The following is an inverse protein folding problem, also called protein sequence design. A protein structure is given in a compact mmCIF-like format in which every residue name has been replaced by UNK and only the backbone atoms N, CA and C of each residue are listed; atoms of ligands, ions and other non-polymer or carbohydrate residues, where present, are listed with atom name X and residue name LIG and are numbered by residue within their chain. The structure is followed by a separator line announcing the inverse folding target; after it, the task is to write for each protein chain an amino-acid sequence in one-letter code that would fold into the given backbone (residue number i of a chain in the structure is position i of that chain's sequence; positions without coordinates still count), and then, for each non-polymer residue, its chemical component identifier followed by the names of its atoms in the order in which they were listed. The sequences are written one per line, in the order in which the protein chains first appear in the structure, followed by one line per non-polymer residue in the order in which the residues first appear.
data_IF_629426114970
#
_entry.id   IF_629426114970
#
_cell.length_a   1.000
_cell.length_b   1.000
_cell.length_c   1.000
_cell.angle_alpha   90.00
_cell.angle_beta   90.00
_cell.angle_gamma   90.00
#
_symmetry.space_group_name_H-M   'P 1'
#
loop_
_entity.id
_entity.type
_entity.pdbx_description
1 polymer ?
#
# COMPACT_ATOMS: atom_id res chain seq x y z
N UNK A 1 5.62 3.92 -2.32
CA UNK A 1 5.10 3.09 -0.83
C UNK A 1 5.03 4.29 0.31
N UNK A 2 3.89 4.40 0.83
CA UNK A 2 3.35 5.29 1.92
C UNK A 2 4.92 5.76 2.59
N UNK A 3 5.08 4.97 3.45
CA UNK A 3 6.26 5.61 4.39
C UNK A 3 7.34 6.22 3.84
N UNK A 4 7.89 5.94 2.36
CA UNK A 4 9.20 6.77 1.96
C UNK A 4 8.04 8.25 1.35
N UNK A 5 7.06 8.29 0.97
CA UNK A 5 6.27 9.06 0.53
C UNK A 5 6.14 10.60 1.56
N UNK A 6 5.90 9.72 2.97
CA UNK A 6 5.59 10.53 3.63
C UNK A 6 6.85 10.83 4.26
N UNK A 7 7.74 10.68 4.23
CA UNK A 7 9.22 11.28 4.26
C UNK A 7 9.43 12.26 3.54
N UNK A 8 9.69 11.72 2.31
CA UNK A 8 9.49 13.08 1.60
C UNK A 8 8.74 14.50 1.61
N UNK A 9 7.62 14.38 2.09
CA UNK A 9 6.98 15.31 2.56
C UNK A 9 6.91 16.30 3.88
N UNK A 10 8.15 15.61 5.11
CA UNK A 10 8.65 16.05 6.15
C UNK A 10 7.39 15.54 6.89
N UNK A 11 6.88 14.25 7.02
CA UNK A 11 6.41 13.90 7.89
C UNK A 11 6.72 13.79 9.14
N UNK A 12 7.96 14.22 9.46
CA UNK A 12 8.64 13.31 10.82
C UNK A 12 9.36 12.72 10.63
N UNK A 13 10.54 11.90 11.60
CA UNK A 13 11.22 10.82 11.58
C UNK A 13 10.22 9.57 11.85
N UNK A 14 10.56 8.37 11.13
CA UNK A 14 10.40 6.69 10.84
C UNK A 14 10.68 6.67 12.31
N UNK A 15 10.10 6.05 12.86
CA UNK A 15 9.88 4.93 14.07
C UNK A 15 10.29 3.44 13.63
N UNK A 16 11.63 2.77 14.26
CA UNK A 16 12.35 1.81 13.70
C UNK A 16 11.48 1.08 13.03
N UNK A 17 9.88 0.70 12.93
CA UNK A 17 9.27 -0.37 12.86
C UNK A 17 9.22 -0.32 11.39
N UNK A 18 8.52 1.56 11.39
CA UNK A 18 8.37 2.15 9.77
C UNK A 18 9.58 2.13 8.93
N UNK A 19 10.86 2.45 10.01
CA UNK A 19 12.12 2.69 8.59
C UNK A 19 12.49 0.88 8.28
N UNK A 20 12.34 -0.58 9.12
CA UNK A 20 11.89 -1.34 8.67
C UNK A 20 11.43 -1.93 7.42
N UNK A 21 10.28 -1.36 7.63
CA UNK A 21 9.08 -1.85 6.78
C UNK A 21 9.50 -1.03 5.64
N UNK A 22 10.22 -0.18 5.19
CA UNK A 22 10.94 1.29 4.55
C UNK A 22 12.11 0.03 3.71
N UNK A 23 12.57 -0.33 4.28
CA UNK A 23 13.59 -1.13 3.75
C UNK A 23 13.61 -2.19 3.38
N UNK A 24 12.68 -3.04 3.71
CA UNK A 24 11.91 -4.54 3.20
C UNK A 24 11.13 -3.78 1.41
N UNK A 25 10.64 -3.00 2.17
CA UNK A 25 10.19 -2.48 0.27
C UNK A 25 10.97 -2.30 -0.83
N UNK A 26 11.99 -1.03 0.05
CA UNK A 26 12.62 -0.56 -1.13
C UNK A 26 14.29 -1.51 -1.35
N UNK A 27 14.09 -2.43 -0.57
CA UNK A 27 15.15 -3.58 -0.63
C UNK A 27 14.37 -4.86 -1.86
N UNK A 28 13.35 -4.95 -1.85
CA UNK A 28 12.26 -5.85 -2.82
C UNK A 28 12.56 -5.33 -4.41
N UNK A 29 13.41 -6.20 -4.82
CA UNK A 29 13.59 -5.53 -6.46
C UNK A 29 12.04 -5.95 -6.95
N UNK A 30 11.35 -6.83 -6.67
CA UNK A 30 9.77 -7.05 -7.48
C UNK A 30 9.14 -7.55 -6.32
N UNK A 31 8.14 -6.40 -5.88
CA UNK A 31 7.44 -6.13 -4.79
C UNK A 31 6.00 -6.92 -5.09
N UNK A 32 5.52 -7.35 -6.13
CA UNK A 32 4.62 -7.97 -6.90
C UNK A 32 4.96 -9.04 -6.92
N UNK A 33 5.79 -9.72 -7.59
CA UNK A 33 5.74 -10.97 -7.78
C UNK A 33 6.43 -11.37 -6.07
N UNK A 34 7.09 -10.78 -5.44
CA UNK A 34 7.24 -11.56 -3.98
C UNK A 34 6.38 -11.17 -2.90
N UNK A 35 5.09 -10.69 -3.01
CA UNK A 35 3.96 -10.84 -2.35
C UNK A 35 3.33 -12.18 -3.30
N UNK A 36 3.09 -12.39 -4.71
CA UNK A 36 2.13 -13.55 -5.15
C UNK A 36 2.91 -14.49 -4.34
N UNK A 37 4.10 -14.70 -4.40
CA UNK A 37 5.00 -15.86 -3.85
C UNK A 37 4.71 -15.94 -2.36
N UNK A 38 4.14 -15.06 -1.49
CA UNK A 38 4.17 -15.62 -0.01
C UNK A 38 3.09 -16.41 0.23
N UNK A 39 3.40 -16.70 1.66
CA UNK A 39 2.62 -17.92 2.06
C UNK A 39 0.70 -17.64 1.69
N UNK A 40 0.37 -16.27 1.91
CA UNK A 40 -0.83 -16.12 2.26
C UNK A 40 -1.06 -15.96 0.59
N UNK A 41 -0.22 -15.13 -0.46
CA UNK A 41 -0.59 -15.21 -1.42
C UNK A 41 -0.49 -16.16 -2.64
N UNK A 42 0.33 -17.35 -2.02
CA UNK A 42 0.56 -18.49 -3.11
C UNK A 42 -0.81 -19.22 -2.22
N UNK A 43 -1.33 -19.59 -1.10
CA UNK A 43 -2.60 -20.03 -0.72
C UNK A 43 -3.96 -19.42 -1.43
N UNK A 44 -4.09 -18.17 -1.39
CA UNK A 44 -4.56 -17.51 -2.36
C UNK A 44 -5.00 -18.11 -4.05
N UNK A 45 -3.77 -17.84 -4.68
CA UNK A 45 -3.94 -18.39 -5.66
C UNK A 45 -4.30 -19.94 -6.12
N UNK A 46 -3.69 -20.63 -4.99
CA UNK A 46 -4.27 -22.19 -4.95
C UNK A 46 -5.41 -22.30 -4.64
N UNK A 47 -6.30 -21.43 -4.44
CA UNK A 47 -7.75 -21.38 -4.23
C UNK A 47 -8.76 -20.66 -5.19
N UNK A 48 -7.93 -20.42 -6.47
CA UNK A 48 -8.42 -19.78 -7.05
C UNK A 48 -8.49 -18.68 -7.58
N UNK A 49 -8.04 -17.75 -6.48
CA UNK A 49 -8.14 -15.94 -6.53
C UNK A 49 -6.65 -15.56 -7.06
N UNK A 50 -6.13 -16.01 -8.30
CA UNK A 50 -4.89 -15.42 -8.67
C UNK A 50 -5.37 -13.88 -9.68
N UNK A 51 -6.41 -13.70 -10.05
CA UNK A 51 -6.79 -12.19 -10.48
C UNK A 51 -6.77 -11.52 -9.49
N UNK A 52 -7.54 -11.67 -8.20
CA UNK A 52 -7.37 -10.86 -6.82
C UNK A 52 -6.25 -10.57 -6.34
N UNK A 53 -5.02 -11.47 -6.20
CA UNK A 53 -4.12 -11.05 -5.98
C UNK A 53 -3.20 -10.04 -7.05
N UNK A 54 -3.57 -10.13 -8.00
CA UNK A 54 -3.20 -9.33 -9.24
C UNK A 54 -3.29 -7.73 -8.89
N UNK A 55 -4.91 -7.65 -8.82
CA UNK A 55 -5.16 -6.38 -8.05
C UNK A 55 -4.57 -5.69 -7.16
N UNK A 56 -4.57 -6.85 -6.20
CA UNK A 56 -3.98 -6.21 -4.59
C UNK A 56 -2.54 -5.56 -4.38
N UNK A 57 -1.69 -6.55 -5.45
CA UNK A 57 0.14 -6.20 -5.65
C UNK A 57 -0.04 -4.46 -6.76
N UNK A 58 -1.29 -3.48 -7.43
CA UNK A 58 -1.26 -2.54 -8.25
C UNK A 58 -0.79 -1.60 -7.23
N UNK A 59 0.32 -1.18 -7.62
CA UNK A 59 0.85 0.23 -6.94
C UNK A 59 -0.13 1.61 -7.08
N UNK A 60 -0.79 2.67 -6.65
CA UNK A 60 -0.99 3.99 -7.43
C UNK A 60 -2.54 3.69 -8.23
N UNK A 61 -3.05 2.37 -7.48
CA UNK A 61 -4.62 2.16 -8.83
C UNK A 61 -5.39 3.38 -8.32
N UNK A 62 -5.85 3.52 -7.35
CA UNK A 62 -6.78 4.67 -6.97
C UNK A 62 -5.92 5.74 -6.58
N UNK A 63 -6.92 6.87 -6.45
CA UNK A 63 -6.80 8.41 -5.69
C UNK A 63 -8.02 8.19 -4.17
N UNK A 64 -8.91 7.48 -3.94
CA UNK A 64 -9.72 7.44 -3.50
C UNK A 64 -8.81 6.72 -1.88
N UNK A 65 -9.05 7.46 -0.75
CA UNK A 65 -8.96 6.84 0.35
C UNK A 65 -10.29 6.65 1.46
N UNK A 66 -10.33 5.45 1.71
CA UNK A 66 -11.81 5.00 2.24
C UNK A 66 -11.47 5.71 3.81
N UNK A 67 -12.40 6.81 4.39
CA UNK A 67 -12.52 7.27 5.65
C UNK A 67 -13.47 6.18 6.67
N UNK A 68 -12.97 5.67 7.48
CA UNK A 68 -13.98 5.42 8.83
C UNK A 68 -14.46 6.27 9.44
N UNK A 69 -16.04 6.69 9.53
CA UNK A 69 -16.58 7.25 10.17
C UNK A 69 -17.76 6.54 10.62
N UNK A 70 -18.02 6.60 12.00
CA UNK A 70 -19.14 5.59 12.85
C UNK A 70 -19.57 4.19 11.72
N UNK A 71 -18.28 3.65 12.31
CA UNK A 71 -18.61 2.21 12.08
C UNK A 71 -18.96 1.94 10.74
N UNK A 72 -18.72 2.73 9.21
CA UNK A 72 -18.39 2.86 7.97
C UNK A 72 -17.07 3.41 7.46
N UNK A 73 -16.95 2.41 6.62
CA UNK A 73 -15.57 2.90 5.98
C UNK A 73 -16.24 4.35 4.46
N UNK A 74 -16.21 5.46 4.14
CA UNK A 74 -17.12 6.14 2.86
C UNK A 74 -15.75 6.56 2.25
N UNK A 75 -16.21 6.81 1.04
CA UNK A 75 -15.32 7.29 0.01
C UNK A 75 -14.74 8.71 0.09
N UNK A 76 -13.52 8.80 0.06
CA UNK A 76 -13.13 10.42 0.18
C UNK A 76 -11.93 10.38 -1.13
N UNK A 77 -12.43 11.16 -2.14
CA UNK A 77 -11.40 11.57 -3.27
C UNK A 77 -10.27 11.94 -2.68
N UNK A 78 -9.00 12.24 -3.36
CA UNK A 78 -7.77 12.82 -2.73
C UNK A 78 -8.03 13.73 -3.40
N UNK A 79 -7.41 14.67 -2.50
CA UNK A 79 -7.92 16.37 -2.46
C UNK A 79 -6.66 16.41 -4.05
N UNK A 80 -6.67 16.91 -4.93
CA UNK A 80 -5.66 18.09 -5.61
C UNK A 80 -5.02 19.03 -4.37
N UNK A 81 -3.60 18.92 -4.61
CA UNK A 81 -3.32 20.50 -3.66
C UNK A 81 -4.15 21.60 -4.32
N UNK A 82 -4.61 22.26 -2.93
CA UNK A 82 -5.34 23.68 -3.88
C UNK A 82 -4.23 24.64 -3.91
N UNK A 83 -3.87 25.31 -4.98
CA UNK A 83 -3.11 26.17 -5.35
C UNK A 83 -3.63 27.59 -4.56
N UNK A 84 -2.24 27.85 -3.25
CA UNK A 84 -2.46 28.66 -2.45
C UNK A 84 -1.06 29.56 -2.30
#
# INVERSE_FOLDING_TARGET
MIIAELQKQDAGPASPEAAAARTSFTGTPDVAETVADCSSGRELIQQGFADDVAIAIELDATSVVPVLTDGACTAVPGGVPSDA
#
